data_IF_832774925805
#
_entry.id   IF_832774925805
#
_cell.length_a   1.000
_cell.length_b   1.000
_cell.length_c   1.000
_cell.angle_alpha   90.00
_cell.angle_beta   90.00
_cell.angle_gamma   90.00
#
_symmetry.space_group_name_H-M   'P 1'
#
loop_
_entity.id
_entity.type
_entity.pdbx_description
1 polymer ?
#
# COMPACT_ATOMS: atom_id res chain seq x y z
N UNK A 1 -20.26 -11.01 -12.35
CA UNK A 1 -19.56 -11.46 -13.72
C UNK A 1 -18.40 -10.37 -13.71
N UNK A 2 -17.05 -11.48 -13.48
CA UNK A 2 -16.24 -10.70 -13.73
C UNK A 2 -15.35 -10.64 -14.93
N UNK A 3 -14.74 -9.59 -15.81
CA UNK A 3 -14.12 -9.55 -17.01
C UNK A 3 -13.13 -9.47 -16.85
N UNK A 4 -11.81 -9.42 -17.82
CA UNK A 4 -10.49 -9.09 -17.96
C UNK A 4 -9.95 -8.62 -19.34
N UNK A 5 -9.23 -7.66 -19.05
CA UNK A 5 -8.54 -7.01 -20.39
C UNK A 5 -6.92 -7.16 -20.27
N UNK A 6 -6.19 -7.08 -20.82
CA UNK A 6 -4.83 -6.74 -20.94
C UNK A 6 -4.48 -5.88 -22.34
N UNK A 7 -4.19 -4.75 -21.65
CA UNK A 7 -3.34 -3.92 -22.73
C UNK A 7 -1.33 -3.19 -22.24
N UNK A 8 -1.02 -3.76 -23.59
CA UNK A 8 0.30 -3.62 -23.81
C UNK A 8 0.58 -2.06 -23.56
N UNK A 9 1.34 -1.70 -23.12
CA UNK A 9 1.86 -0.18 -23.09
C UNK A 9 3.39 0.25 -23.79
N UNK A 10 4.34 -0.10 -23.21
CA UNK A 10 5.63 -0.10 -23.64
C UNK A 10 6.71 -1.30 -23.18
N UNK A 11 7.77 -1.83 -23.45
CA UNK A 11 8.70 -2.21 -22.91
C UNK A 11 8.16 -3.72 -22.06
N UNK A 12 7.38 -4.71 -22.23
CA UNK A 12 7.45 -5.85 -21.89
C UNK A 12 6.28 -5.20 -20.08
N UNK A 13 5.98 -4.11 -20.46
CA UNK A 13 4.47 -3.58 -19.52
C UNK A 13 3.64 -4.07 -19.88
N UNK A 14 2.68 -4.80 -19.54
CA UNK A 14 1.11 -4.98 -19.07
C UNK A 14 0.76 -4.00 -18.33
N UNK A 15 -0.27 -3.38 -18.45
CA UNK A 15 -1.66 -3.23 -17.38
C UNK A 15 -2.70 -4.31 -17.94
N UNK A 16 -3.33 -4.80 -16.82
CA UNK A 16 -4.51 -5.98 -16.28
C UNK A 16 -5.70 -5.33 -16.08
N UNK A 17 -6.69 -5.18 -16.13
CA UNK A 17 -8.02 -4.60 -15.86
C UNK A 17 -9.05 -5.90 -15.81
N UNK A 18 -9.31 -6.00 -14.54
CA UNK A 18 -10.16 -6.86 -14.05
C UNK A 18 -11.25 -5.48 -13.30
N UNK A 19 -12.55 -6.30 -14.06
CA UNK A 19 -13.81 -5.78 -13.87
C UNK A 19 -14.78 -6.36 -13.32
N UNK A 20 -15.20 -6.62 -11.66
CA UNK A 20 -16.32 -7.28 -11.21
C UNK A 20 -17.01 -6.20 -11.23
N UNK A 21 -18.44 -6.74 -12.19
CA UNK A 21 -19.68 -6.17 -12.15
C UNK A 21 -19.50 -5.02 -12.81
N UNK A 22 -20.31 -3.78 -12.26
CA UNK A 22 -20.28 -2.13 -12.33
C UNK A 22 -19.67 -1.56 -11.63
N UNK A 23 -19.32 -2.20 -10.59
CA UNK A 23 -19.31 -1.62 -9.14
C UNK A 23 -17.55 -1.32 -9.20
N UNK A 24 -16.77 -2.30 -9.36
CA UNK A 24 -15.35 -2.15 -9.33
C UNK A 24 -14.66 -2.74 -10.22
N UNK A 25 -13.63 -1.95 -10.30
CA UNK A 25 -12.57 -1.49 -11.66
C UNK A 25 -11.05 -1.91 -10.78
N UNK A 26 -10.21 -2.95 -10.89
CA UNK A 26 -8.74 -2.91 -10.43
C UNK A 26 -8.08 -2.97 -12.07
N UNK A 27 -7.03 -2.29 -11.88
CA UNK A 27 -5.51 -1.95 -12.96
C UNK A 27 -4.79 -2.35 -12.09
N UNK A 28 -3.99 -3.71 -12.47
CA UNK A 28 -2.61 -4.25 -12.23
C UNK A 28 -1.48 -3.37 -13.09
N UNK A 29 -0.38 -3.63 -13.00
CA UNK A 29 0.95 -3.72 -13.56
C UNK A 29 2.39 -4.53 -13.05
N UNK A 30 2.65 -5.04 -14.46
CA UNK A 30 3.61 -6.12 -14.48
C UNK A 30 5.04 -5.45 -13.97
N UNK A 31 5.23 -4.32 -14.18
CA UNK A 31 6.10 -3.27 -12.89
C UNK A 31 5.47 -2.99 -12.07
N UNK A 32 6.69 -3.47 -10.79
CA UNK A 32 6.57 -3.23 -9.36
C UNK A 32 5.32 -4.41 -8.66
N UNK A 33 4.97 -5.27 -9.88
CA UNK A 33 3.15 -5.80 -9.17
C UNK A 33 2.77 -5.25 -8.84
N UNK A 34 2.44 -3.84 -9.53
CA UNK A 34 1.53 -3.02 -9.14
C UNK A 34 0.21 -3.29 -9.34
N UNK A 35 -0.83 -2.31 -8.40
CA UNK A 35 -2.23 -1.99 -8.18
C UNK A 35 -1.73 -0.42 -8.71
N UNK A 36 -2.40 -0.49 -10.25
CA UNK A 36 -2.00 1.30 -10.83
C UNK A 36 -3.27 2.15 -10.34
N UNK A 37 -4.36 1.47 -10.43
CA UNK A 37 -5.94 1.70 -10.21
C UNK A 37 -6.71 1.36 -9.81
N UNK A 38 -7.50 1.85 -8.64
CA UNK A 38 -8.77 1.44 -8.53
C UNK A 38 -10.22 1.78 -8.62
N UNK A 39 -10.96 1.81 -9.44
CA UNK A 39 -12.21 2.67 -9.63
C UNK A 39 -13.47 1.76 -8.70
N UNK A 40 -14.26 2.38 -7.95
CA UNK A 40 -15.22 2.00 -7.26
C UNK A 40 -16.28 2.67 -7.27
N UNK A 41 -17.74 2.27 -7.07
CA UNK A 41 -18.86 2.75 -7.18
C UNK A 41 -19.48 3.61 -5.79
N UNK A 42 -20.19 4.56 -5.74
CA UNK A 42 -20.49 5.36 -4.85
C UNK A 42 -22.30 4.71 -4.53
N UNK A 43 -22.80 5.12 -3.30
CA UNK A 43 -23.85 4.79 -2.92
C UNK A 43 -25.02 5.21 -4.38
N UNK A 44 -24.42 6.42 -4.84
CA UNK A 44 -25.50 6.54 -6.19
C UNK A 44 -24.90 5.75 -7.92
N UNK A 45 -24.40 5.02 -7.33
CA UNK A 45 -23.55 3.95 -8.62
C UNK A 45 -22.54 5.07 -9.70
N UNK A 46 -22.05 5.98 -9.07
CA UNK A 46 -20.85 6.73 -9.79
C UNK A 46 -19.82 6.36 -9.50
N UNK A 47 -19.20 5.37 -10.67
CA UNK A 47 -17.97 4.82 -10.56
C UNK A 47 -16.55 5.50 -10.84
N UNK A 48 -15.99 6.05 -9.84
CA UNK A 48 -15.11 7.02 -9.82
C UNK A 48 -13.57 5.86 -9.10
N UNK A 49 -12.23 7.08 -9.77
CA UNK A 49 -11.12 6.60 -9.11
C UNK A 49 -10.70 7.14 -7.62
N UNK A 50 -11.03 5.90 -6.87
CA UNK A 50 -10.75 5.88 -5.77
C UNK A 50 -8.87 6.01 -5.27
N UNK A 51 -8.02 5.97 -6.24
CA UNK A 51 -6.72 6.21 -5.65
C UNK A 51 -5.92 6.85 -6.34
N UNK A 52 -5.02 7.32 -5.72
CA UNK A 52 -4.49 8.67 -6.15
C UNK A 52 -3.44 8.27 -7.24
N UNK A 53 -3.51 8.27 -8.42
CA UNK A 53 -2.89 7.66 -9.72
C UNK A 53 -2.78 9.35 -11.02
N UNK A 54 -1.26 9.12 -11.60
CA UNK A 54 -1.15 9.82 -12.65
C UNK A 54 -2.52 9.71 -13.50
N UNK A 55 -2.81 11.05 -14.51
CA UNK A 55 -3.16 10.65 -15.41
C UNK A 55 -3.41 9.77 -16.88
N UNK A 56 -1.92 9.11 -16.83
CA UNK A 56 -1.57 8.68 -18.06
C UNK A 56 -0.59 7.40 -17.40
N UNK A 57 -0.84 6.60 -17.93
CA UNK A 57 -0.07 5.27 -17.74
C UNK A 57 1.31 5.40 -18.22
N UNK A 58 1.52 6.23 -19.28
CA UNK A 58 2.96 6.24 -20.00
C UNK A 58 3.47 7.42 -19.18
N UNK A 59 2.94 8.46 -18.20
CA UNK A 59 3.35 9.32 -17.39
C UNK A 59 4.09 8.45 -16.10
N UNK A 60 3.23 7.59 -15.63
CA UNK A 60 3.42 6.96 -14.75
C UNK A 60 4.87 6.28 -14.59
N UNK A 61 5.13 5.29 -16.16
CA UNK A 61 6.39 4.49 -16.14
C UNK A 61 7.41 5.70 -16.38
N UNK A 62 7.31 6.51 -16.70
CA UNK A 62 8.57 7.83 -17.22
C UNK A 62 9.38 7.98 -15.91
N UNK A 63 7.78 8.99 -14.63
CA UNK A 63 8.23 9.28 -13.74
C UNK A 63 8.59 8.45 -12.88
N UNK A 64 8.26 7.46 -12.67
CA UNK A 64 8.38 6.38 -11.62
C UNK A 64 8.52 6.70 -10.33
N UNK A 65 7.44 6.26 -9.48
CA UNK A 65 6.78 6.68 -8.00
C UNK A 65 6.98 4.80 -7.33
N UNK A 66 6.91 5.35 -5.80
CA UNK A 66 6.08 3.85 -5.08
C UNK A 66 4.70 3.65 -5.28
N UNK A 67 3.99 4.66 -6.12
CA UNK A 67 2.86 4.22 -5.54
C UNK A 67 2.09 3.44 -6.37
N UNK A 68 0.86 2.54 -5.63
CA UNK A 68 0.50 1.41 -5.88
C UNK A 68 1.43 0.06 -6.14
N UNK A 69 2.35 0.24 -6.10
CA UNK A 69 3.48 -0.44 -6.07
C UNK A 69 3.77 -1.42 -4.77
N UNK A 70 4.45 -2.92 -5.02
CA UNK A 70 5.46 -3.67 -3.89
C UNK A 70 6.45 -2.75 -4.00
N UNK A 71 7.13 -2.45 -2.91
CA UNK A 71 7.56 -1.88 -2.01
C UNK A 71 8.59 -2.96 -1.29
N UNK A 72 9.96 -3.61 -2.06
CA UNK A 72 10.50 -4.27 -1.10
C UNK A 72 12.06 -4.24 -1.60
N UNK A 73 12.82 -4.82 -1.20
CA UNK A 73 12.82 -5.97 -0.19
C UNK A 73 12.59 -5.96 1.31
N UNK A 74 12.89 -4.11 1.01
CA UNK A 74 12.76 -3.62 2.39
C UNK A 74 11.65 -2.35 2.39
N UNK A 75 10.54 -2.38 2.67
CA UNK A 75 10.03 -0.91 2.97
C UNK A 75 10.28 -0.29 4.45
N UNK A 76 10.52 1.20 4.22
CA UNK A 76 10.53 2.39 5.33
C UNK A 76 11.90 2.91 5.21
N UNK A 77 12.56 3.35 6.74
CA UNK A 77 13.94 3.23 6.36
C UNK A 77 14.53 2.74 7.39
N UNK A 78 16.11 2.98 7.13
CA UNK A 78 16.90 1.70 7.81
C UNK A 78 17.82 2.46 7.83
N UNK A 79 18.49 2.30 9.47
CA UNK A 79 20.28 3.10 9.79
C UNK A 79 21.05 1.71 9.11
N UNK A 80 21.77 2.37 8.46
CA UNK A 80 23.31 1.65 7.48
C UNK A 80 24.49 1.33 8.23
N UNK A 81 24.60 2.26 9.14
CA UNK A 81 26.23 2.02 9.72
C UNK A 81 27.08 0.70 9.98
N UNK A 82 26.17 -0.31 10.99
CA UNK A 82 26.95 -1.54 11.00
C UNK A 82 26.29 -2.13 10.01
N UNK A 83 26.16 -2.46 8.99
CA UNK A 83 25.18 -3.16 7.90
C UNK A 83 25.21 -3.02 6.25
N UNK A 84 25.34 -4.22 5.54
CA UNK A 84 25.22 -3.93 4.32
C UNK A 84 24.45 -3.41 3.29
N UNK A 85 23.83 -2.80 4.00
CA UNK A 85 22.64 -2.02 3.16
C UNK A 85 23.29 -0.83 2.51
N UNK A 86 23.12 -0.78 1.35
CA UNK A 86 23.03 0.19 0.30
C UNK A 86 22.75 1.78 1.14
N UNK A 87 23.25 3.08 0.56
CA UNK A 87 22.54 4.51 1.08
C UNK A 87 21.99 4.78 -0.13
N UNK A 88 20.94 4.62 -0.52
CA UNK A 88 19.93 5.78 -1.70
C UNK A 88 19.52 6.69 -1.10
N UNK A 89 19.64 7.18 -0.13
CA UNK A 89 18.74 8.09 0.69
C UNK A 89 20.13 8.45 1.42
N UNK A 90 21.02 8.84 1.99
CA UNK A 90 22.14 9.52 2.68
C UNK A 90 21.89 9.76 3.78
N UNK A 91 21.29 9.94 4.94
CA UNK A 91 22.02 7.94 5.62
C UNK A 91 21.39 7.36 5.63
N UNK A 92 20.58 7.40 4.61
CA UNK A 92 19.54 5.85 5.16
C UNK A 92 19.58 5.10 4.22
N UNK A 93 19.25 3.59 4.35
CA UNK A 93 18.49 2.96 3.34
C UNK A 93 17.18 2.93 3.21
N UNK A 94 16.45 3.05 2.06
CA UNK A 94 15.11 4.00 1.49
C UNK A 94 14.65 3.47 1.04
N UNK A 95 13.31 2.23 1.07
CA UNK A 95 12.60 1.60 0.39
C UNK A 95 12.84 0.92 -0.81
N UNK A 96 13.79 -0.44 -0.23
CA UNK A 96 14.45 -1.39 -1.18
C UNK A 96 15.56 -1.15 -1.89
N UNK A 97 15.99 0.32 -1.65
CA UNK A 97 17.51 0.97 -2.66
C UNK A 97 16.87 1.32 -4.12
N UNK A 98 18.28 1.68 -4.46
CA UNK A 98 17.76 1.94 -6.03
C UNK A 98 17.73 0.91 -6.66
N UNK A 99 18.03 -0.27 -6.54
CA UNK A 99 17.42 -1.68 -7.24
C UNK A 99 16.12 -2.16 -6.53
N UNK A 100 15.46 -1.86 -5.81
CA UNK A 100 14.20 -2.04 -5.40
C UNK A 100 12.99 -2.34 -6.26
N UNK A 101 12.18 -3.65 -5.65
CA UNK A 101 11.17 -4.76 -6.59
C UNK A 101 10.47 -3.51 -7.23
N UNK A 102 9.82 -2.36 -7.02
CA UNK A 102 8.96 -1.87 -7.33
C UNK A 102 9.10 -0.97 -8.81
N UNK A 103 10.88 -1.22 -9.26
CA UNK A 103 11.37 -0.90 -10.73
C UNK A 103 11.58 -1.69 -11.39
N UNK A 104 11.22 -3.10 -10.77
CA UNK A 104 11.73 -4.46 -11.91
C UNK A 104 10.41 -4.75 -12.63
N UNK A 105 10.31 -5.54 -13.62
CA UNK A 105 9.34 -6.25 -14.82
C UNK A 105 9.17 -7.79 -13.75
N UNK A 106 7.96 -8.19 -13.32
CA UNK A 106 7.17 -9.01 -12.70
C UNK A 106 6.50 -9.82 -13.93
N UNK A 107 7.50 -11.07 -14.12
CA UNK A 107 6.66 -12.15 -14.95
C UNK A 107 4.69 -12.39 -14.17
N UNK A 108 3.89 -12.77 -14.54
CA UNK A 108 2.30 -13.30 -14.10
C UNK A 108 2.09 -14.24 -14.63
N UNK A 109 0.71 -14.64 -13.78
CA UNK A 109 -0.27 -15.75 -14.44
C UNK A 109 -1.72 -15.27 -14.08
N UNK A 110 -2.51 -15.52 -15.07
CA UNK A 110 -3.69 -15.16 -14.51
C UNK A 110 -4.72 -16.60 -14.35
N UNK A 111 -5.52 -16.39 -13.22
CA UNK A 111 -6.21 -17.81 -13.01
C UNK A 111 -8.31 -16.88 -12.53
N UNK A 112 -8.78 -17.73 -13.85
CA UNK A 112 -10.15 -16.92 -14.05
C UNK A 112 -11.36 -18.10 -13.00
N UNK A 113 -11.92 -18.04 -12.21
CA UNK A 113 -13.21 -18.69 -12.10
C UNK A 113 -14.07 -18.00 -12.12
N UNK A 114 -15.46 -18.33 -11.71
CA UNK A 114 -16.61 -18.57 -12.08
C UNK A 114 -17.42 -17.01 -11.15
N UNK A 115 -16.52 -16.80 -9.52
CA UNK A 115 -16.54 -15.96 -8.84
C UNK A 115 -15.77 -15.10 -8.14
N UNK A 116 -14.32 -15.58 -8.42
CA UNK A 116 -13.15 -14.47 -8.73
C UNK A 116 -11.93 -14.58 -9.35
N UNK A 117 -11.26 -13.64 -9.51
CA UNK A 117 -9.99 -13.54 -10.86
C UNK A 117 -9.12 -13.24 -9.72
N UNK A 118 -8.00 -13.86 -10.09
CA UNK A 118 -6.43 -13.65 -9.87
C UNK A 118 -5.72 -13.62 -10.67
N UNK A 119 -4.69 -12.50 -10.35
CA UNK A 119 -2.88 -12.57 -11.11
C UNK A 119 -2.29 -12.71 -9.78
N UNK A 120 -1.12 -13.66 -10.32
CA UNK A 120 0.17 -13.93 -9.07
C UNK A 120 0.84 -13.33 -10.24
N UNK A 121 1.45 -12.26 -9.87
CA UNK A 121 3.29 -11.82 -9.94
C UNK A 121 4.55 -12.86 -9.18
N UNK A 122 5.49 -13.39 -10.62
CA UNK A 122 6.49 -13.60 -9.76
C UNK A 122 7.99 -12.88 -10.40
N UNK A 123 9.00 -12.46 -9.46
CA UNK A 123 10.16 -12.14 -9.70
C UNK A 123 11.06 -12.97 -8.70
N UNK A 124 12.05 -13.49 -9.35
CA UNK A 124 13.48 -13.82 -8.91
C UNK A 124 14.40 -12.82 -8.85
N UNK A 125 15.19 -13.41 -8.29
CA UNK A 125 16.13 -12.05 -7.35
C UNK A 125 17.47 -13.06 -7.50
N UNK A 126 18.26 -12.11 -8.66
CA UNK A 126 20.13 -13.07 -8.88
C UNK A 126 20.62 -12.89 -7.59
N UNK A 127 20.85 -11.71 -7.16
CA UNK A 127 21.51 -11.40 -6.06
C UNK A 127 21.33 -11.67 -4.64
N UNK A 128 20.13 -11.75 -4.37
CA UNK A 128 19.92 -12.45 -2.90
C UNK A 128 19.04 -13.88 -2.87
N UNK A 129 19.19 -14.63 -4.14
CA UNK A 129 18.43 -16.06 -4.56
C UNK A 129 17.31 -16.22 -3.90
N UNK A 130 16.50 -15.29 -3.96
CA UNK A 130 14.92 -14.92 -3.47
C UNK A 130 13.96 -15.12 -4.82
N UNK A 131 13.32 -16.23 -4.31
CA UNK A 131 11.98 -15.78 -5.52
C UNK A 131 10.87 -15.48 -4.57
N UNK A 132 10.02 -14.51 -4.72
CA UNK A 132 9.11 -13.64 -4.70
C UNK A 132 7.83 -14.07 -5.67
N UNK A 133 6.37 -13.96 -5.10
CA UNK A 133 4.90 -13.64 -5.10
C UNK A 133 4.21 -13.27 -4.82
N UNK A 134 3.08 -12.20 -5.45
CA UNK A 134 2.34 -11.31 -5.41
C UNK A 134 1.27 -11.56 -5.93
N UNK A 135 0.18 -11.86 -5.15
CA UNK A 135 -1.14 -12.89 -5.59
C UNK A 135 -2.35 -12.00 -5.59
N UNK A 136 -2.41 -11.09 -6.17
CA UNK A 136 -3.85 -10.10 -6.21
C UNK A 136 -5.31 -11.37 -6.73
N UNK A 137 -5.79 -11.47 -5.35
CA UNK A 137 -7.09 -12.45 -5.51
C UNK A 137 -8.81 -11.19 -5.32
N UNK A 138 -9.30 -10.99 -6.40
CA UNK A 138 -10.58 -10.34 -6.59
C UNK A 138 -11.74 -11.45 -6.39
N UNK A 139 -12.63 -11.06 -5.53
CA UNK A 139 -14.00 -12.21 -5.70
C UNK A 139 -15.04 -10.82 -5.70
N UNK A 140 -16.33 -11.83 -5.59
CA UNK A 140 -17.85 -11.11 -6.05
C UNK A 140 -18.30 -10.37 -4.66
N UNK A 141 -17.61 -10.38 -3.87
CA UNK A 141 -17.74 -9.47 -2.64
C UNK A 141 -16.91 -8.24 -2.74
N UNK A 142 -16.31 -8.09 -3.87
CA UNK A 142 -15.33 -6.86 -3.61
C UNK A 142 -14.53 -6.51 -3.00
N UNK A 143 -13.81 -7.89 -2.48
CA UNK A 143 -12.62 -7.99 -2.07
C UNK A 143 -11.37 -7.71 -2.78
N UNK A 144 -10.42 -7.44 -2.16
CA UNK A 144 -9.17 -7.42 -2.83
C UNK A 144 -7.71 -8.19 -1.73
N UNK A 145 -7.91 -9.15 -2.25
CA UNK A 145 -6.78 -10.00 -1.39
C UNK A 145 -4.97 -9.52 -2.15
N UNK A 146 -4.41 -9.21 -1.28
CA UNK A 146 -3.18 -9.07 -1.82
C UNK A 146 -1.83 -10.17 -0.69
N UNK A 147 -1.40 -11.26 -0.84
CA UNK A 147 0.04 -11.83 -0.31
C UNK A 147 0.75 -11.79 -0.99
N UNK A 148 1.62 -11.79 -0.68
CA UNK A 148 2.98 -11.79 -0.59
C UNK A 148 3.77 -12.97 -0.23
N UNK A 149 4.27 -13.98 -0.39
CA UNK A 149 5.59 -14.92 0.03
C UNK A 149 6.43 -14.76 -0.48
N UNK A 150 7.68 -15.17 0.32
CA UNK A 150 9.29 -14.92 -0.31
C UNK A 150 9.82 -16.01 0.03
N UNK A 151 10.97 -16.89 -0.32
CA UNK A 151 11.57 -17.90 -0.29
C UNK A 151 12.89 -17.72 -0.74
N UNK A 152 14.37 -17.78 0.26
CA UNK A 152 15.75 -18.04 -0.02
C UNK A 152 16.70 -18.90 0.14
N UNK A 153 17.44 -18.54 -1.09
CA UNK A 153 18.26 -19.77 -0.36
C UNK A 153 19.66 -19.35 0.72
N UNK A 154 19.35 -17.45 0.95
CA UNK A 154 20.63 -17.25 1.46
C UNK A 154 19.91 -16.59 3.01
N UNK A 155 20.61 -15.87 3.91
CA UNK A 155 20.30 -15.02 4.69
C UNK A 155 19.80 -13.70 4.25
N UNK A 156 18.24 -12.86 4.39
CA UNK A 156 18.32 -11.45 4.08
C UNK A 156 17.90 -10.85 4.70
N UNK A 157 17.15 -9.59 4.43
CA UNK A 157 16.16 -8.85 5.19
C UNK A 157 14.89 -8.95 4.21
N UNK A 158 13.76 -8.84 4.63
CA UNK A 158 12.67 -8.55 3.99
C UNK A 158 11.49 -8.06 4.73
N UNK A 159 11.03 -6.97 4.47
CA UNK A 159 9.81 -6.42 4.84
C UNK A 159 8.74 -5.64 3.70
N UNK A 160 8.17 -6.32 2.88
CA UNK A 160 7.35 -5.28 2.04
C UNK A 160 6.44 -4.92 2.06
N UNK A 161 5.89 -4.25 1.52
CA UNK A 161 4.26 -3.43 1.57
C UNK A 161 3.93 -2.75 0.27
N UNK A 162 2.94 -2.56 -0.03
CA UNK A 162 2.46 -1.81 -0.83
C UNK A 162 1.54 -0.63 -0.87
N UNK A 163 2.41 0.59 -1.44
CA UNK A 163 2.44 2.02 -1.24
C UNK A 163 1.25 2.48 -2.44
N UNK A 164 0.01 2.41 -1.43
CA UNK A 164 -1.02 2.53 -2.66
C UNK A 164 -2.03 3.56 -1.51
N UNK A 165 -1.99 4.38 -2.66
CA UNK A 165 -2.88 5.99 -1.97
C UNK A 165 -4.35 5.68 -2.43
N UNK A 166 -5.37 5.87 -1.46
CA UNK A 166 -6.64 5.94 -1.36
C UNK A 166 -6.85 7.50 -1.30
N UNK A 167 -8.29 7.66 -2.02
CA UNK A 167 -9.42 8.68 -1.98
C UNK A 167 -10.62 8.66 -2.48
N UNK A 168 -11.20 8.54 -1.29
CA UNK A 168 -12.86 7.85 -1.37
C UNK A 168 -13.52 9.11 -2.17
N UNK A 169 -13.06 10.64 -2.54
CA UNK A 169 -14.04 11.18 -2.82
C UNK A 169 -14.33 10.69 -4.60
N UNK A 170 -12.97 10.13 -5.37
CA UNK A 170 -13.76 9.54 -6.27
C UNK A 170 -12.57 11.19 -7.40
N UNK A 171 -11.81 12.08 -6.92
CA UNK A 171 -11.90 13.12 -7.17
C UNK A 171 -10.12 13.59 -6.85
N UNK A 172 -9.45 12.84 -7.63
CA UNK A 172 -7.95 13.52 -7.12
C UNK A 172 -7.54 14.92 -6.45
N UNK A 173 -8.65 15.72 -7.22
CA UNK A 173 -8.04 17.23 -6.76
C UNK A 173 -9.22 17.79 -5.35
N UNK A 174 -9.36 16.82 -4.71
CA UNK A 174 -10.13 17.24 -3.13
C UNK A 174 -9.06 16.19 -2.23
N UNK A 175 -8.98 17.02 -1.05
CA UNK A 175 -8.18 16.47 0.29
C UNK A 175 -9.29 15.46 0.58
N UNK A 176 -8.20 14.25 1.62
CA UNK A 176 -8.96 13.57 2.25
C UNK A 176 -9.60 13.99 3.94
N UNK A 177 -9.49 15.25 4.56
CA UNK A 177 -9.85 16.05 5.23
C UNK A 177 -11.30 15.85 5.46
N UNK A 178 -12.18 14.93 4.88
CA UNK A 178 -13.61 14.91 4.82
C UNK A 178 -13.87 13.67 5.31
N UNK A 179 -12.87 12.49 4.82
CA UNK A 179 -12.98 11.52 4.84
C UNK A 179 -12.79 11.20 6.64
N UNK A 180 -13.48 9.70 6.95
CA UNK A 180 -13.21 9.50 8.49
C UNK A 180 -12.20 7.77 8.63
N UNK A 181 -11.36 7.81 9.61
CA UNK A 181 -10.38 6.94 9.44
C UNK A 181 -10.76 6.28 11.23
N UNK A 182 -11.04 4.91 11.27
CA UNK A 182 -10.27 3.97 12.22
C UNK A 182 -9.60 3.58 11.90
N UNK A 183 -8.87 2.75 13.59
CA UNK A 183 -7.24 1.92 13.36
C UNK A 183 -8.05 1.40 14.77
N UNK A 184 -8.01 0.14 14.65
CA UNK A 184 -7.47 -1.07 15.54
C UNK A 184 -6.24 -0.76 15.93
N UNK A 185 -5.81 -0.24 16.79
CA UNK A 185 -4.75 0.51 17.34
C UNK A 185 -4.66 1.42 18.42
N UNK A 186 -3.76 1.30 19.47
CA UNK A 186 -3.67 1.76 20.87
C UNK A 186 -2.05 2.62 21.26
N UNK A 187 -1.23 2.34 19.94
CA UNK A 187 0.37 2.39 19.90
C UNK A 187 0.58 2.78 19.26
N UNK A 188 1.83 3.97 18.55
CA UNK A 188 2.44 4.48 17.43
C UNK A 188 3.68 4.52 17.80
N UNK A 189 4.91 4.69 16.22
CA UNK A 189 6.13 4.75 17.22
C UNK A 189 6.32 6.33 16.57
N UNK A 190 7.34 6.12 17.31
CA UNK A 190 8.14 7.38 17.46
C UNK A 190 9.82 7.65 16.84
N UNK A 191 9.47 8.61 15.94
CA UNK A 191 10.74 8.69 14.70
C UNK A 191 11.88 9.26 15.83
N UNK A 192 13.16 9.19 15.46
CA UNK A 192 14.32 10.13 15.87
C UNK A 192 14.16 11.33 15.09
N UNK A 193 15.45 12.22 15.40
CA UNK A 193 15.57 13.26 14.04
C UNK A 193 16.24 12.71 12.92
N UNK A 194 16.38 12.00 12.41
CA UNK A 194 16.65 11.28 11.02
C UNK A 194 15.50 10.34 10.43
N UNK A 195 14.24 10.62 10.79
CA UNK A 195 12.95 9.46 10.93
C UNK A 195 13.43 8.34 10.92
N UNK A 196 14.24 7.65 11.53
CA UNK A 196 14.10 6.30 11.90
C UNK A 196 13.04 5.92 13.32
N UNK A 197 12.73 4.63 13.16
CA UNK A 197 11.44 4.73 14.02
C UNK A 197 13.08 4.04 15.31
N UNK A 198 12.18 4.56 16.44
CA UNK A 198 12.84 4.40 17.78
C UNK A 198 12.11 3.20 18.51
N UNK A 199 11.10 3.70 19.23
CA UNK A 199 10.00 2.59 20.09
C UNK A 199 8.64 2.72 20.12
N UNK A 200 7.97 2.10 20.38
CA UNK A 200 6.79 2.43 20.46
C UNK A 200 5.71 3.15 21.68
N UNK A 201 4.96 3.82 21.67
CA UNK A 201 4.39 4.76 22.82
C UNK A 201 2.48 4.52 22.31
N UNK A 202 2.01 4.53 23.32
CA UNK A 202 0.59 4.37 23.95
C UNK A 202 -0.08 5.64 23.10
N UNK A 203 -0.86 5.36 22.64
CA UNK A 203 -1.64 6.73 22.28
C UNK A 203 -2.74 7.26 23.47
N UNK A 204 -2.24 8.64 23.87
CA UNK A 204 -3.39 9.30 24.57
C UNK A 204 -4.81 9.63 24.02
N UNK A 205 -5.64 9.23 25.05
CA UNK A 205 -7.34 9.39 24.62
C UNK A 205 -7.18 10.96 24.01
N UNK A 206 -8.66 10.65 22.99
CA UNK A 206 -8.56 12.07 22.10
C UNK A 206 -7.25 13.12 21.63
N UNK A 207 -6.24 12.42 21.71
CA UNK A 207 -5.37 12.89 20.77
C UNK A 207 -5.74 13.05 19.20
N UNK A 208 -5.18 14.01 18.46
CA UNK A 208 -4.99 14.26 17.13
C UNK A 208 -4.57 12.48 15.97
N UNK A 209 -3.48 11.90 17.46
CA UNK A 209 -3.45 10.28 16.65
C UNK A 209 -4.42 8.96 17.22
N UNK A 210 -5.53 9.78 18.25
CA UNK A 210 -6.57 8.73 18.94
C UNK A 210 -7.43 8.35 17.45
N UNK A 211 -7.42 7.43 16.29
CA UNK A 211 -7.97 6.95 15.67
C UNK A 211 -9.09 5.27 16.38
N UNK A 212 -8.90 5.15 17.26
CA UNK A 212 -9.48 4.05 17.86
C UNK A 212 -10.82 3.59 17.96
N UNK A 213 -11.54 4.98 17.86
CA UNK A 213 -13.00 5.28 18.18
C UNK A 213 -13.53 4.49 17.11
N UNK A 214 -14.48 3.43 16.84
CA UNK A 214 -15.41 3.02 15.93
C UNK A 214 -16.01 3.50 15.39
N UNK A 215 -16.87 5.09 15.28
CA UNK A 215 -17.16 5.45 15.08
C UNK A 215 -16.41 6.47 14.06
N UNK A 216 -15.09 6.61 14.18
CA UNK A 216 -13.91 7.38 13.39
C UNK A 216 -13.85 8.32 13.98
N UNK A 217 -12.64 8.92 13.52
CA UNK A 217 -11.81 10.11 13.40
C UNK A 217 -12.30 10.97 12.05
N UNK A 218 -12.34 12.31 12.05
CA UNK A 218 -12.41 13.32 10.94
C UNK A 218 -11.02 13.45 10.58
N UNK A 219 -10.50 13.36 9.57
CA UNK A 219 -9.10 14.20 9.17
C UNK A 219 -9.01 15.54 8.70
N UNK A 220 -9.91 16.49 9.50
CA UNK A 220 -10.01 17.43 9.05
C UNK A 220 -9.10 18.43 9.94
N UNK A 221 -8.23 17.33 10.73
CA UNK A 221 -6.88 18.75 11.54
C UNK A 221 -5.72 17.73 11.16
N UNK A 222 -5.68 17.47 9.91
CA UNK A 222 -4.50 17.22 9.07
C UNK A 222 -3.92 18.18 8.76
N UNK A 223 -3.92 19.23 8.40
CA UNK A 223 -2.89 20.55 8.10
C UNK A 223 -2.77 20.97 9.56
N UNK A 224 -3.06 20.74 10.84
CA UNK A 224 -2.58 21.43 12.12
C UNK A 224 -1.41 20.68 12.85
N UNK A 225 -1.23 19.75 12.21
CA UNK A 225 0.26 19.00 12.98
C UNK A 225 0.76 18.30 11.67
N UNK A 226 0.25 18.86 10.22
CA UNK A 226 1.56 18.64 9.08
C UNK A 226 0.97 16.80 8.41
N UNK A 227 0.41 16.65 8.60
CA UNK A 227 -0.35 15.12 8.28
C UNK A 227 0.48 13.93 9.16
N UNK A 228 -0.04 13.12 8.48
CA UNK A 228 1.10 11.86 8.78
C UNK A 228 1.89 11.14 8.10
N UNK A 229 2.70 11.02 8.70
CA UNK A 229 3.96 9.74 8.48
C UNK A 229 4.14 9.21 9.31
N UNK A 230 3.62 8.16 9.49
CA UNK A 230 3.08 7.65 11.11
C UNK A 230 3.00 5.94 11.16
N UNK A 231 3.71 4.95 11.72
CA UNK A 231 3.80 3.98 11.68
C UNK A 231 3.06 3.46 13.43
N UNK A 232 1.82 2.62 12.97
CA UNK A 232 0.71 2.82 14.47
C UNK A 232 0.79 1.08 14.49
N UNK A 233 1.02 0.70 15.65
CA UNK A 233 1.04 -0.57 15.63
C UNK A 233 -0.47 -1.26 15.83
N UNK A 234 -0.81 -2.10 15.47
CA UNK A 234 -2.35 -2.97 15.91
C UNK A 234 -2.52 -3.45 16.96
N UNK A 235 -3.13 -3.35 17.10
CA UNK A 235 -3.87 -4.66 18.27
C UNK A 235 -4.32 -6.27 17.67
N UNK A 236 -5.19 -6.77 18.04
CA UNK A 236 -5.01 -8.41 18.12
C UNK A 236 -6.37 -8.31 16.39
N UNK A 237 -7.02 -7.09 16.72
CA UNK A 237 -7.55 -6.92 15.43
C UNK A 237 -6.96 -6.96 14.12
N UNK A 238 -5.88 -6.51 14.09
CA UNK A 238 -5.48 -5.87 12.68
C UNK A 238 -6.29 -5.40 11.76
N UNK A 239 -6.78 -4.58 11.98
CA UNK A 239 -8.15 -3.97 11.20
C UNK A 239 -7.86 -2.24 11.11
N UNK A 240 -8.45 -1.74 9.79
CA UNK A 240 -8.46 -0.37 10.00
C UNK A 240 -9.70 -0.11 8.86
N UNK A 241 -10.57 0.95 9.31
CA UNK A 241 -11.77 1.67 8.20
C UNK A 241 -11.36 2.73 7.67
N UNK A 242 -11.62 3.24 6.50
CA UNK A 242 -11.69 4.67 5.62
C UNK A 242 -12.28 4.68 5.33
N UNK A 243 -13.54 5.87 5.78
CA UNK A 243 -15.35 5.71 4.55
C UNK A 243 -15.01 7.27 4.31
N UNK A 244 -15.75 7.88 3.55
CA UNK A 244 -16.59 9.28 2.74
C UNK A 244 -17.53 9.33 3.46
N UNK A 245 -18.35 10.25 4.09
CA UNK A 245 -19.33 9.91 4.54
C UNK A 245 -20.57 10.07 3.41
N UNK A 246 -20.22 11.33 2.65
CA UNK A 246 -20.91 12.05 1.49
C UNK A 246 -21.81 10.75 0.19
N UNK A 247 -20.82 10.28 0.16
CA UNK A 247 -20.98 9.64 -1.18
C UNK A 247 -21.29 7.69 -0.59
N UNK A 248 -20.62 7.41 0.44
CA UNK A 248 -21.10 6.21 0.82
C UNK A 248 -19.88 5.19 0.53
N UNK A 249 -19.02 5.54 0.16
CA UNK A 249 -17.59 4.41 -0.42
C UNK A 249 -16.93 4.58 1.42
N UNK A 250 -16.46 2.80 1.48
CA UNK A 250 -15.69 2.61 2.76
C UNK A 250 -14.58 1.49 1.96
N UNK A 251 -13.79 1.40 2.59
CA UNK A 251 -12.73 0.51 2.67
C UNK A 251 -12.55 -0.04 4.13
N UNK A 252 -12.89 -1.19 4.29
CA UNK A 252 -12.31 -2.25 5.22
C UNK A 252 -11.35 -2.74 5.28
N UNK A 253 -10.04 -2.80 6.02
CA UNK A 253 -8.48 -3.28 5.60
C UNK A 253 -8.58 -4.29 6.47
N UNK A 254 -8.12 -5.24 6.53
CA UNK A 254 -7.55 -6.34 7.37
C UNK A 254 -6.16 -6.86 7.02
N UNK A 255 -5.27 -7.37 7.96
CA UNK A 255 -4.11 -7.80 8.06
C UNK A 255 -3.55 -8.98 8.62
N UNK A 256 -2.20 -10.03 8.21
CA UNK A 256 -1.68 -10.61 9.12
C UNK A 256 -0.45 -9.64 10.27
N UNK A 257 0.09 -8.49 8.92
CA UNK A 257 1.27 -7.78 9.75
C UNK A 257 0.69 -6.99 11.26
N UNK A 258 1.82 -6.72 11.98
CA UNK A 258 1.39 -6.14 12.97
C UNK A 258 1.67 -4.64 13.57
N UNK A 259 2.04 -4.16 12.14
CA UNK A 259 1.91 -2.49 11.92
C UNK A 259 1.45 -2.30 10.43
N UNK A 260 1.01 -0.73 10.26
CA UNK A 260 0.91 0.33 9.43
C UNK A 260 1.48 1.46 9.59
N UNK A 261 1.87 1.57 8.42
CA UNK A 261 2.20 3.15 7.91
C UNK A 261 1.35 3.90 7.39
N UNK A 262 0.60 4.97 8.08
CA UNK A 262 -0.19 5.98 7.60
C UNK A 262 0.56 7.35 6.60
N UNK A 263 0.77 7.28 5.66
CA UNK A 263 1.23 8.41 5.02
C UNK A 263 -0.27 9.23 4.54
N UNK A 264 -0.27 10.59 4.70
CA UNK A 264 -1.39 11.23 3.65
C UNK A 264 -0.64 12.13 2.67
N UNK A 265 -0.06 11.97 2.14
CA UNK A 265 0.69 12.72 0.64
C UNK A 265 0.89 14.55 1.08
N UNK A 266 2.09 14.05 2.44
CA UNK A 266 2.06 15.56 2.71
C UNK A 266 2.59 16.87 2.24
N UNK A 267 3.11 16.60 0.86
CA UNK A 267 3.56 17.56 0.26
C UNK A 267 3.14 17.36 -1.74
N UNK A 268 2.22 18.30 -2.47
CA UNK A 268 2.09 18.42 -3.55
C UNK A 268 3.50 17.51 -4.29
N UNK A 269 3.13 16.82 -5.43
CA UNK A 269 4.18 15.94 -6.11
C UNK A 269 2.88 16.03 -7.68
N UNK A 270 4.33 16.37 -9.14
CA UNK A 270 4.12 17.29 -9.97
C UNK A 270 3.86 16.12 -10.68
N UNK A 271 3.90 14.79 -10.63
CA UNK A 271 3.47 13.68 -11.43
C UNK A 271 1.53 13.60 -10.93
N UNK A 272 1.45 14.24 -9.61
CA UNK A 272 0.10 13.79 -9.29
C UNK A 272 -0.90 15.03 -9.68
N UNK A 273 -0.48 16.23 -10.25
CA UNK A 273 -0.72 17.04 -10.53
C UNK A 273 -2.59 17.12 -11.05
N UNK A 274 -3.77 17.97 -11.01
CA UNK A 274 -3.91 18.49 -9.35
C UNK A 274 -3.73 18.13 -8.72
N UNK A 275 -3.65 17.42 -8.22
CA UNK A 275 -4.07 16.71 -6.42
C UNK A 275 -2.87 17.32 -5.46
N UNK A 276 -3.68 18.22 -4.41
CA UNK A 276 -3.20 19.00 -3.66
C UNK A 276 -2.47 18.53 -2.31
N UNK A 277 -1.99 18.66 -1.70
CA UNK A 277 -1.63 18.51 -0.57
C UNK A 277 -2.48 17.31 0.11
N UNK A 278 -2.32 16.78 1.45
CA UNK A 278 -3.40 15.70 1.70
C UNK A 278 -4.54 15.07 0.54
N UNK A 279 -4.06 15.12 -0.60
CA UNK A 279 -4.78 14.36 -1.54
C UNK A 279 -5.07 12.93 -1.61
N UNK A 280 -4.32 12.01 -0.55
CA UNK A 280 -4.55 10.92 -0.38
C UNK A 280 -3.89 10.18 0.54
N UNK A 281 -4.20 8.61 0.97
CA UNK A 281 -3.64 8.34 2.34
C UNK A 281 -3.48 6.93 1.99
N UNK A 282 -2.00 6.55 1.89
CA UNK A 282 -1.35 5.31 2.61
C UNK A 282 -2.26 4.07 3.46
N UNK A 283 -1.74 2.81 3.40
CA UNK A 283 -2.13 1.62 4.33
C UNK A 283 -0.72 0.52 3.97
N UNK A 284 0.16 1.42 4.53
CA UNK A 284 1.37 0.36 4.17
C UNK A 284 1.32 -0.99 5.28
N UNK A 285 0.62 -1.77 4.93
CA UNK A 285 0.64 -2.76 6.07
C UNK A 285 2.31 -3.46 6.18
N UNK A 286 2.96 -3.41 7.33
CA UNK A 286 4.02 -4.13 7.65
C UNK A 286 4.80 -4.54 8.82
N UNK A 287 6.01 -5.20 8.77
CA UNK A 287 6.62 -4.74 10.68
C UNK A 287 7.47 -3.77 10.55
N UNK A 288 7.24 -2.62 11.83
CA UNK A 288 8.12 -2.05 12.00
C UNK A 288 9.33 -2.05 11.57
N UNK A 289 9.80 -0.60 10.53
CA UNK A 289 10.97 -0.65 9.81
C UNK A 289 12.24 -0.42 11.10
N UNK A 290 13.46 -0.50 10.48
CA UNK A 290 13.97 -0.07 11.49
C UNK A 290 14.70 -1.49 12.66
N UNK A 291 14.10 -2.10 12.39
CA UNK A 291 14.22 -3.57 13.34
C UNK A 291 15.01 -4.63 12.29
N UNK A 292 16.13 -4.62 12.00
CA UNK A 292 16.78 -5.87 10.95
C UNK A 292 16.77 -7.17 11.47
N UNK A 293 16.69 -7.44 12.79
CA UNK A 293 16.47 -9.18 13.27
C UNK A 293 14.79 -9.55 13.47
N UNK A 294 13.88 -8.37 13.16
CA UNK A 294 12.54 -8.88 13.42
C UNK A 294 11.84 -9.14 11.68
N UNK A 295 13.31 -8.47 10.68
CA UNK A 295 12.81 -9.13 9.57
C UNK A 295 13.76 -9.82 8.23
N UNK A 296 14.49 -10.68 9.52
CA UNK A 296 15.36 -11.77 8.71
C UNK A 296 14.54 -12.72 8.02
N UNK A 297 14.96 -12.93 6.56
CA UNK A 297 14.44 -14.14 5.79
C UNK A 297 15.37 -15.01 5.55
N UNK A 298 15.04 -16.35 6.38
CA UNK A 298 15.91 -17.42 6.05
C UNK A 298 15.27 -18.23 5.17
N UNK A 299 16.14 -19.44 4.70
CA UNK A 299 15.44 -20.72 3.58
C UNK A 299 14.75 -20.93 5.37
N UNK A 300 14.99 -21.81 6.69
CA UNK A 300 14.17 -22.22 7.00
C UNK A 300 13.13 -21.41 7.81
N UNK A 301 12.60 -20.32 7.54
CA UNK A 301 12.01 -19.55 8.09
C UNK A 301 11.10 -18.68 6.40
N UNK A 302 10.46 -19.26 5.28
CA UNK A 302 9.77 -18.68 4.07
C UNK A 302 8.78 -17.43 4.98
N UNK A 303 8.89 -16.34 4.36
CA UNK A 303 7.80 -15.26 4.56
C UNK A 303 6.48 -15.52 4.06
N UNK A 304 5.29 -14.96 4.55
CA UNK A 304 4.59 -15.08 4.36
C UNK A 304 3.52 -14.04 4.36
N UNK A 305 2.84 -13.10 3.87
CA UNK A 305 1.81 -12.36 4.37
C UNK A 305 0.52 -12.14 3.66
N UNK A 306 -0.91 -11.41 4.20
CA UNK A 306 -2.03 -11.11 3.78
C UNK A 306 -2.36 -10.17 4.27
N UNK A 307 -2.91 -9.23 3.37
CA UNK A 307 -3.43 -7.93 3.58
C UNK A 307 -4.72 -7.66 2.27
N UNK A 308 -5.92 -7.75 3.08
CA UNK A 308 -7.52 -7.79 2.17
C UNK A 308 -7.86 -6.50 2.21
N UNK A 309 -8.00 -5.77 1.13
CA UNK A 309 -9.10 -4.18 1.17
C UNK A 309 -10.52 -5.15 0.58
N UNK A 310 -11.51 -4.36 1.69
CA UNK A 310 -12.82 -4.89 1.52
C UNK A 310 -13.54 -3.95 1.08
N UNK A 311 -14.52 -3.47 -0.41
CA UNK A 311 -15.13 -2.13 -1.01
C UNK A 311 -16.46 -2.22 -0.38
N UNK A 312 -16.78 -1.38 0.19
CA UNK A 312 -17.99 -1.21 1.35
C UNK A 312 -19.15 0.08 0.73
N UNK A 313 -20.65 0.08 1.10
CA UNK A 313 -21.32 0.86 1.15
C UNK A 313 -21.59 1.37 2.67
N UNK A 314 -21.42 2.04 2.98
CA UNK A 314 -21.82 2.69 4.80
C UNK A 314 -22.46 3.60 4.35
#
# INVERSE_FOLDING_TARGET
MINILEENVSNDVNFIHFTIESELEITFSTIGASIFRIKFSDRYNFLENVTLTPDSMMKWLENRTYSGAIVAPLAGRYAVHDTLLEQNRPPLHFHGGTDGYDKRIWTYKLTIAEKEAQICFSLYDEQTKTHIHVRYLVNEQKQLSMEISAQTEQEIFFNPTNHLYFNLNGDRQKTIENHKLYLASDTYYVENSEKLIVSPVEIAPNSTLDFSLSNGKLLNELSEFGGLDTTFQFNDKKEGLLWQPDNGRAIHITTTLPAVVIFTFNQEQPLFAPAPKYAGITFETQYPANNLPLVALTKESPYYEKTVYSFLHL
#
